data_IF_009169501557
#
_entry.id   IF_009169501557
#
_cell.length_a   1.000
_cell.length_b   1.000
_cell.length_c   1.000
_cell.angle_alpha   90.00
_cell.angle_beta   90.00
_cell.angle_gamma   90.00
#
_symmetry.space_group_name_H-M   'P 1'
#
loop_
_entity.id
_entity.type
_entity.pdbx_description
1 polymer ?
#
# COMPACT_ATOMS: atom_id res chain seq x y z
N UNK A 1 -24.07 -0.23 13.33
CA UNK A 1 -22.80 0.03 14.28
C UNK A 1 -22.10 0.64 13.08
N UNK A 2 -21.38 2.39 13.36
CA UNK A 2 -20.53 2.26 12.11
C UNK A 2 -19.37 1.30 12.76
N UNK A 3 -18.55 0.74 11.36
CA UNK A 3 -17.07 -0.21 11.40
C UNK A 3 -16.21 0.61 11.72
N UNK A 4 -15.49 1.07 12.61
CA UNK A 4 -14.04 1.38 12.48
C UNK A 4 -13.48 0.45 11.57
N UNK A 5 -13.26 0.09 10.60
CA UNK A 5 -12.17 -0.45 10.29
C UNK A 5 -10.69 0.01 10.78
N UNK A 6 -10.54 -1.25 11.62
CA UNK A 6 -9.14 -1.49 12.62
C UNK A 6 -8.06 -2.01 11.35
N UNK A 7 -7.41 -0.90 10.63
CA UNK A 7 -6.51 -0.81 9.43
C UNK A 7 -5.27 -1.29 10.43
N UNK A 8 -4.88 -2.84 9.57
CA UNK A 8 -3.87 -3.77 10.37
C UNK A 8 -4.36 -4.45 11.32
N UNK A 9 -5.44 -5.02 11.63
CA UNK A 9 -6.23 -6.01 11.99
C UNK A 9 -6.97 -6.73 11.12
N UNK A 10 -7.44 -6.41 9.92
CA UNK A 10 -8.10 -6.98 9.12
C UNK A 10 -8.11 -6.90 7.67
N UNK A 11 -8.81 -8.04 7.34
CA UNK A 11 -8.58 -7.84 5.24
C UNK A 11 -9.40 -7.58 4.59
N UNK A 12 -9.18 -7.18 3.58
CA UNK A 12 -10.75 -6.94 2.39
C UNK A 12 -10.09 -7.67 1.12
N UNK A 13 -11.71 -8.95 0.87
CA UNK A 13 -11.12 -9.61 -0.53
C UNK A 13 -12.14 -8.69 -1.36
N UNK A 14 -11.31 -8.29 -2.33
CA UNK A 14 -11.37 -7.05 -3.65
C UNK A 14 -11.64 -7.78 -4.21
N UNK A 15 -12.16 -9.28 -4.52
CA UNK A 15 -12.72 -9.92 -5.41
C UNK A 15 -13.43 -11.86 -5.09
N UNK A 16 -14.73 -11.38 -5.23
CA UNK A 16 -15.01 -13.02 -4.97
C UNK A 16 -16.33 -12.82 -5.40
N UNK A 17 -17.23 -14.25 -6.00
CA UNK A 17 -18.22 -14.31 -6.31
C UNK A 17 -19.42 -14.77 -5.43
N UNK A 18 -19.59 -14.58 -4.08
CA UNK A 18 -20.42 -15.12 -3.39
C UNK A 18 -21.56 -15.50 -3.57
N UNK A 19 -22.35 -14.70 -4.43
CA UNK A 19 -24.01 -14.88 -5.41
C UNK A 19 -23.76 -16.26 -5.49
N UNK A 20 -22.49 -16.51 -6.35
CA UNK A 20 -22.97 -17.98 -6.93
C UNK A 20 -23.32 -19.22 -6.60
N UNK A 21 -23.69 -20.24 -7.50
CA UNK A 21 -25.03 -21.43 -6.93
C UNK A 21 -23.97 -22.50 -6.14
N UNK A 22 -22.41 -22.42 -6.30
CA UNK A 22 -21.50 -22.77 -5.64
C UNK A 22 -21.70 -22.50 -3.91
N UNK A 23 -22.02 -21.42 -3.56
CA UNK A 23 -22.41 -21.01 -1.96
C UNK A 23 -23.39 -21.44 -1.56
N UNK A 24 -24.74 -21.73 -2.31
CA UNK A 24 -26.00 -22.06 -1.88
C UNK A 24 -26.32 -22.97 -0.54
N UNK A 25 -25.49 -23.73 -0.56
CA UNK A 25 -25.64 -24.63 0.73
C UNK A 25 -25.00 -24.43 1.90
N UNK A 26 -24.28 -23.17 2.05
CA UNK A 26 -23.70 -22.80 3.31
C UNK A 26 -23.17 -21.33 3.15
N UNK A 27 -23.89 -20.75 2.09
CA UNK A 27 -23.56 -18.89 1.66
C UNK A 27 -23.38 -18.67 3.85
N UNK A 28 -24.44 -18.65 4.04
CA UNK A 28 -24.17 -18.06 5.51
C UNK A 28 -23.03 -18.17 6.65
N UNK A 29 -22.73 -19.38 6.23
CA UNK A 29 -21.75 -20.10 7.48
C UNK A 29 -20.81 -19.41 6.64
N UNK A 30 -20.57 -19.52 5.30
CA UNK A 30 -18.60 -18.73 4.48
C UNK A 30 -19.09 -17.47 4.97
N UNK A 31 -19.43 -17.07 4.85
CA UNK A 31 -20.02 -15.25 4.92
C UNK A 31 -19.44 -15.12 6.72
N UNK A 32 -19.95 -16.01 7.90
CA UNK A 32 -19.72 -16.06 8.79
C UNK A 32 -17.93 -16.55 9.28
N UNK A 33 -17.51 -18.02 8.25
CA UNK A 33 -16.13 -18.13 8.48
C UNK A 33 -15.18 -16.51 8.40
N UNK A 34 -15.78 -16.35 6.91
CA UNK A 34 -15.18 -15.02 6.63
C UNK A 34 -15.19 -13.40 7.48
N UNK A 35 -15.72 -14.11 8.57
CA UNK A 35 -15.93 -12.70 9.40
C UNK A 35 -15.14 -13.03 10.60
N UNK A 36 -14.98 -14.17 11.12
CA UNK A 36 -14.21 -14.77 12.07
C UNK A 36 -12.95 -14.88 11.84
N UNK A 37 -12.34 -15.30 10.35
CA UNK A 37 -11.22 -15.28 9.84
C UNK A 37 -10.38 -13.99 9.79
N UNK A 38 -11.00 -12.69 9.88
CA UNK A 38 -10.61 -11.12 10.06
C UNK A 38 -10.89 -10.33 8.65
N UNK A 39 -11.69 -11.16 7.85
CA UNK A 39 -12.52 -10.57 6.67
C UNK A 39 -13.07 -9.44 7.07
N UNK A 40 -12.84 -8.12 6.96
CA UNK A 40 -13.26 -6.98 7.44
C UNK A 40 -14.40 -6.20 5.98
N UNK A 41 -13.93 -6.53 5.07
CA UNK A 41 -15.01 -6.16 3.76
C UNK A 41 -14.48 -7.41 2.62
N UNK A 42 -15.65 -7.71 1.93
CA UNK A 42 -15.81 -8.48 1.00
C UNK A 42 -16.30 -7.87 -0.67
N UNK A 43 -15.46 -7.85 -1.54
CA UNK A 43 -16.21 -7.16 -2.53
C UNK A 43 -16.65 -8.29 -3.51
N UNK A 44 -18.45 -8.69 -4.02
CA UNK A 44 -18.88 -9.42 -4.30
C UNK A 44 -18.94 -9.44 -5.84
N UNK A 45 -18.70 -9.92 -6.90
CA UNK A 45 -18.84 -9.41 -7.97
C UNK A 45 -19.41 -9.77 -9.57
N UNK A 46 -19.78 -8.94 -10.02
CA UNK A 46 -20.89 -8.92 -10.93
C UNK A 46 -20.58 -9.82 -12.17
N UNK A 47 -20.70 -10.72 -12.64
CA UNK A 47 -20.43 -11.49 -14.27
C UNK A 47 -21.26 -11.42 -15.34
N UNK A 48 -22.57 -11.64 -15.16
CA UNK A 48 -23.56 -11.56 -15.29
C UNK A 48 -24.79 -10.91 -15.04
N UNK A 49 -25.93 -10.62 -15.66
CA UNK A 49 -27.45 -9.76 -15.10
C UNK A 49 -28.30 -10.65 -13.68
N UNK A 50 -27.91 -11.89 -13.54
CA UNK A 50 -27.85 -12.87 -12.29
C UNK A 50 -27.44 -12.94 -11.44
N UNK A 51 -25.81 -12.85 -11.77
CA UNK A 51 -24.52 -12.35 -10.74
C UNK A 51 -24.78 -10.82 -10.25
N UNK A 52 -24.83 -9.62 -10.71
CA UNK A 52 -25.34 -8.75 -10.43
C UNK A 52 -26.14 -8.66 -9.60
N UNK A 53 -27.67 -8.61 -9.85
CA UNK A 53 -28.59 -9.01 -8.76
C UNK A 53 -28.43 -9.52 -7.36
N UNK A 54 -28.28 -10.81 -7.36
CA UNK A 54 -27.49 -11.85 -6.17
C UNK A 54 -26.38 -11.16 -5.52
N UNK A 55 -24.87 -10.46 -6.25
CA UNK A 55 -24.65 -9.49 -5.76
C UNK A 55 -25.24 -8.00 -4.62
N UNK A 56 -25.67 -7.69 -5.43
CA UNK A 56 -26.30 -6.50 -4.73
C UNK A 56 -27.79 -6.42 -3.53
N UNK A 57 -28.08 -8.04 -3.87
CA UNK A 57 -29.19 -8.09 -2.67
C UNK A 57 -28.08 -8.54 -1.65
N UNK A 58 -26.57 -9.25 -1.84
CA UNK A 58 -25.84 -9.99 -0.49
C UNK A 58 -25.29 -8.50 -0.21
N UNK A 59 -25.01 -7.14 -0.69
CA UNK A 59 -24.62 -6.11 -0.33
C UNK A 59 -25.77 -5.48 0.33
N UNK A 60 -26.91 -5.18 0.21
CA UNK A 60 -27.85 -4.95 0.82
C UNK A 60 -27.88 -5.26 2.36
N UNK A 61 -27.94 -6.79 2.57
CA UNK A 61 -28.11 -7.60 3.42
C UNK A 61 -27.13 -7.32 4.45
N UNK A 62 -25.86 -7.33 4.40
CA UNK A 62 -25.07 -7.08 5.03
C UNK A 62 -24.28 -6.30 4.93
N UNK A 63 -23.66 -5.55 5.96
CA UNK A 63 -23.27 -4.27 6.02
C UNK A 63 -21.75 -3.91 5.25
N UNK A 64 -20.81 -5.02 5.21
CA UNK A 64 -19.46 -5.22 5.05
C UNK A 64 -19.35 -6.26 3.90
N UNK A 65 -20.53 -6.59 3.37
CA UNK A 65 -20.45 -6.56 1.33
C UNK A 65 -20.70 -5.93 0.91
N UNK A 66 -20.09 -5.21 0.14
CA UNK A 66 -20.17 -4.62 -1.36
C UNK A 66 -20.21 -5.51 -2.41
N UNK A 67 -20.61 -4.00 -3.82
CA UNK A 67 -20.89 -5.24 -4.83
C UNK A 67 -20.26 -4.43 -6.01
N UNK A 68 -19.92 -5.17 -6.78
CA UNK A 68 -19.04 -4.20 -8.84
C UNK A 68 -20.18 -4.82 -9.44
N UNK A 69 -20.64 -4.10 -10.67
CA UNK A 69 -21.47 -4.24 -11.66
C UNK A 69 -21.04 -4.25 -12.95
N UNK A 70 -21.34 -5.55 -13.91
CA UNK A 70 -20.43 -5.86 -14.88
C UNK A 70 -20.92 -6.59 -15.82
N UNK A 71 -20.69 -6.97 -16.84
CA UNK A 71 -20.39 -8.20 -18.10
C UNK A 71 -19.48 -8.72 -18.32
N UNK A 72 -19.27 -10.15 -18.03
CA UNK A 72 -17.96 -10.62 -18.23
C UNK A 72 -17.42 -10.80 -19.49
N UNK A 73 -16.12 -11.13 -20.13
CA UNK A 73 -15.65 -11.01 -21.62
C UNK A 73 -16.20 -12.43 -22.21
N UNK A 74 -16.70 -13.41 -21.19
CA UNK A 74 -16.94 -14.63 -21.84
C UNK A 74 -18.72 -14.55 -22.07
N UNK A 75 -19.11 -13.70 -21.85
CA UNK A 75 -20.68 -13.84 -22.19
C UNK A 75 -20.73 -12.44 -23.16
N UNK A 76 -19.59 -11.99 -23.69
CA UNK A 76 -19.70 -10.70 -24.53
C UNK A 76 -20.93 -10.53 -25.27
N UNK A 77 -20.84 -11.90 -26.22
CA UNK A 77 -21.96 -11.92 -26.96
C UNK A 77 -23.54 -11.84 -27.21
N UNK A 78 -23.61 -12.17 -26.11
CA UNK A 78 -24.90 -12.16 -25.28
C UNK A 78 -25.58 -10.53 -24.44
N UNK A 79 -24.70 -9.63 -25.08
CA UNK A 79 -24.54 -8.17 -24.12
C UNK A 79 -25.57 -7.68 -24.94
N UNK A 80 -26.49 -6.76 -24.56
CA UNK A 80 -27.73 -6.13 -25.96
C UNK A 80 -27.66 -5.05 -25.30
N UNK A 81 -28.27 -3.94 -25.49
CA UNK A 81 -28.37 -2.61 -25.05
C UNK A 81 -29.40 -2.39 -23.43
N UNK A 82 -30.37 -3.63 -23.44
CA UNK A 82 -31.21 -3.32 -22.28
C UNK A 82 -30.04 -4.41 -21.12
N UNK A 83 -29.55 -5.03 -21.43
CA UNK A 83 -28.60 -5.46 -20.61
C UNK A 83 -27.60 -4.48 -19.96
N UNK A 84 -27.34 -3.52 -21.07
CA UNK A 84 -25.95 -2.27 -21.05
C UNK A 84 -27.26 -1.12 -19.70
N UNK A 85 -28.27 -0.89 -20.15
CA UNK A 85 -28.90 -0.05 -19.54
C UNK A 85 -29.37 -0.32 -17.84
N UNK A 86 -29.72 -1.55 -17.96
CA UNK A 86 -30.18 -2.29 -16.69
C UNK A 86 -28.53 -2.00 -15.23
N UNK A 87 -27.51 -2.49 -16.16
CA UNK A 87 -26.55 -2.22 -15.67
C UNK A 87 -25.80 -1.11 -15.23
N UNK A 88 -26.05 0.07 -16.33
CA UNK A 88 -25.91 1.47 -15.58
C UNK A 88 -26.97 2.17 -15.05
N UNK A 89 -28.20 1.31 -14.96
CA UNK A 89 -29.13 2.03 -13.27
C UNK A 89 -28.61 1.06 -12.54
N UNK A 90 -28.29 0.08 -12.17
CA UNK A 90 -28.03 -0.30 -11.20
C UNK A 90 -26.69 0.30 -10.63
N UNK A 91 -25.91 0.16 -10.98
CA UNK A 91 -24.71 1.20 -11.04
C UNK A 91 -24.81 2.56 -10.79
N UNK A 92 -25.84 3.47 -11.16
CA UNK A 92 -26.11 4.66 -10.54
C UNK A 92 -27.34 4.82 -9.54
N UNK A 93 -27.90 4.05 -9.23
CA UNK A 93 -28.83 4.04 -7.79
C UNK A 93 -28.24 3.51 -7.16
N UNK A 94 -27.79 2.30 -7.39
CA UNK A 94 -26.73 2.12 -6.01
C UNK A 94 -25.11 2.42 -6.24
N UNK A 95 -24.68 3.17 -6.64
CA UNK A 95 -23.41 3.85 -6.21
C UNK A 95 -23.10 4.28 -4.75
N UNK A 96 -21.86 3.47 -4.86
CA UNK A 96 -21.41 4.18 -3.37
C UNK A 96 -20.99 6.11 -3.22
N UNK A 97 -22.02 6.62 -2.48
CA UNK A 97 -21.61 8.23 -2.36
C UNK A 97 -21.04 8.25 -1.18
N UNK A 98 -20.35 9.39 -1.00
CA UNK A 98 -19.46 10.11 -0.15
C UNK A 98 -19.22 9.09 1.02
N UNK A 99 -18.05 8.77 1.76
CA UNK A 99 -18.35 7.63 2.91
C UNK A 99 -18.80 8.78 4.30
N UNK A 100 -18.32 10.01 4.05
CA UNK A 100 -19.19 10.77 5.03
C UNK A 100 -20.46 11.17 4.77
N UNK A 101 -21.38 10.62 3.89
CA UNK A 101 -22.57 10.91 3.39
C UNK A 101 -23.83 10.21 4.45
N UNK A 102 -24.44 11.04 5.12
CA UNK A 102 -25.27 10.48 5.75
C UNK A 102 -26.38 9.35 4.84
N UNK A 103 -26.15 9.44 4.02
CA UNK A 103 -27.27 8.63 2.89
C UNK A 103 -26.90 7.07 2.98
N UNK A 104 -28.12 6.42 3.59
CA UNK A 104 -27.69 4.83 3.51
C UNK A 104 -28.20 4.63 1.96
N UNK A 105 -27.62 3.43 1.27
CA UNK A 105 -28.06 3.33 0.23
C UNK A 105 -27.07 2.62 -0.33
N UNK A 106 -25.91 3.31 -1.02
CA UNK A 106 -25.25 2.62 -2.14
C UNK A 106 -23.86 2.12 -1.69
N UNK A 107 -23.61 0.75 -2.36
CA UNK A 107 -23.10 -0.23 -2.25
C UNK A 107 -22.12 -0.55 -3.22
N UNK A 108 -22.57 -0.57 -4.73
CA UNK A 108 -21.99 -0.12 -6.01
C UNK A 108 -20.23 0.23 -5.70
N UNK A 109 -19.40 -0.39 -5.75
CA UNK A 109 -18.26 -0.03 -5.63
C UNK A 109 -16.96 0.15 -7.13
N UNK A 110 -17.76 -0.28 -8.09
CA UNK A 110 -17.21 0.06 -8.90
C UNK A 110 -17.50 -0.92 -10.21
N UNK A 111 -17.20 -0.55 -11.67
CA UNK A 111 -17.23 -1.69 -12.43
C UNK A 111 -16.40 -2.60 -13.28
N UNK A 112 -17.54 -4.01 -12.71
CA UNK A 112 -16.27 -5.20 -13.13
C UNK A 112 -18.09 -6.58 -12.62
N UNK A 113 -17.13 -7.25 -13.23
CA UNK A 113 -16.07 -8.40 -14.25
C UNK A 113 -16.04 -7.89 -15.38
N UNK A 114 -14.91 -7.18 -16.11
CA UNK A 114 -15.36 -6.89 -17.59
C UNK A 114 -13.81 -6.50 -18.01
N UNK A 115 -13.43 -6.97 -19.09
CA UNK A 115 -12.67 -6.97 -19.96
C UNK A 115 -12.36 -8.01 -20.97
N UNK A 116 -11.11 -8.56 -21.37
CA UNK A 116 -10.79 -9.60 -22.50
C UNK A 116 -10.35 -11.41 -21.78
N UNK A 117 -10.83 -12.41 -22.47
CA UNK A 117 -10.53 -13.53 -22.29
C UNK A 117 -10.01 -14.37 -24.06
N UNK A 118 -8.62 -14.74 -24.47
CA UNK A 118 -8.55 -14.88 -25.50
C UNK A 118 -8.02 -16.34 -24.86
N UNK A 119 -7.82 -16.79 -23.97
CA UNK A 119 -7.62 -18.07 -23.58
C UNK A 119 -8.82 -19.02 -24.18
N UNK A 120 -9.77 -18.95 -23.20
CA UNK A 120 -11.19 -19.43 -23.86
C UNK A 120 -12.25 -19.40 -25.13
N UNK A 121 -12.07 -17.99 -25.43
CA UNK A 121 -12.76 -17.14 -26.75
C UNK A 121 -14.04 -17.68 -26.69
N UNK A 122 -14.65 -18.16 -25.40
CA UNK A 122 -16.22 -17.97 -25.43
C UNK A 122 -16.99 -17.00 -26.08
N UNK A 123 -16.90 -15.60 -26.30
CA UNK A 123 -17.29 -14.72 -27.11
C UNK A 123 -16.50 -14.40 -28.15
N UNK A 124 -16.75 -14.06 -29.25
CA UNK A 124 -15.71 -13.28 -30.83
C UNK A 124 -15.01 -12.26 -29.97
N UNK A 125 -13.28 -12.07 -29.77
CA UNK A 125 -12.74 -11.18 -29.80
C UNK A 125 -13.08 -9.94 -29.73
N UNK A 126 -13.33 -9.15 -31.11
CA UNK A 126 -14.52 -8.01 -31.53
C UNK A 126 -15.27 -7.55 -30.69
N UNK A 127 -15.94 -8.73 -30.24
CA UNK A 127 -17.52 -8.44 -29.60
C UNK A 127 -17.16 -8.15 -28.26
N UNK A 128 -15.83 -9.42 -27.24
CA UNK A 128 -15.31 -8.56 -26.52
C UNK A 128 -14.87 -7.45 -26.13
N UNK A 129 -13.90 -6.86 -27.02
CA UNK A 129 -13.37 -5.45 -26.98
C UNK A 129 -14.83 -4.20 -26.41
N UNK A 130 -15.70 -4.44 -28.03
CA UNK A 130 -17.02 -3.55 -27.98
C UNK A 130 -17.29 -3.70 -26.84
N UNK A 131 -17.93 -4.82 -26.10
CA UNK A 131 -18.36 -4.42 -24.65
C UNK A 131 -17.32 -4.03 -24.08
N UNK A 132 -16.12 -4.58 -23.38
CA UNK A 132 -15.11 -3.89 -22.93
C UNK A 132 -14.81 -2.23 -22.49
N UNK A 133 -14.84 -1.53 -24.15
CA UNK A 133 -14.70 -0.23 -24.27
C UNK A 133 -16.29 0.66 -23.71
N UNK A 134 -17.32 0.25 -24.11
CA UNK A 134 -18.84 0.54 -23.57
C UNK A 134 -18.99 0.23 -22.01
N UNK A 135 -18.37 -0.70 -21.76
CA UNK A 135 -18.08 -0.63 -20.04
C UNK A 135 -17.12 0.68 -19.44
N UNK A 136 -16.42 0.40 -20.11
CA UNK A 136 -15.09 1.99 -19.96
C UNK A 136 -15.79 3.14 -19.35
N UNK A 137 -16.68 3.19 -20.40
CA UNK A 137 -17.37 4.83 -20.59
C UNK A 137 -18.03 4.37 -19.71
N UNK A 138 -18.82 3.95 -19.39
CA UNK A 138 -19.70 4.11 -18.35
C UNK A 138 -19.16 4.26 -16.92
N UNK A 139 -17.90 3.41 -16.56
CA UNK A 139 -16.94 3.76 -15.60
C UNK A 139 -16.57 5.07 -15.17
N UNK A 140 -16.41 6.06 -16.48
CA UNK A 140 -15.90 6.71 -16.91
C UNK A 140 -16.58 8.25 -16.81
N UNK A 141 -18.17 8.03 -17.05
CA UNK A 141 -18.90 8.51 -16.62
C UNK A 141 -19.39 8.63 -15.18
N UNK A 142 -19.58 7.51 -14.53
CA UNK A 142 -20.01 7.71 -13.07
C UNK A 142 -18.92 7.39 -12.27
N UNK A 143 -17.59 7.86 -12.97
CA UNK A 143 -16.27 7.92 -11.86
C UNK A 143 -16.00 6.74 -10.60
N UNK A 144 -16.69 5.62 -11.40
CA UNK A 144 -16.35 4.17 -10.66
C UNK A 144 -15.01 3.69 -11.06
N UNK A 145 -14.34 2.82 -10.25
CA UNK A 145 -13.11 2.43 -10.45
C UNK A 145 -13.58 0.46 -11.25
N UNK A 146 -12.48 0.51 -12.35
CA UNK A 146 -13.01 -0.63 -12.80
C UNK A 146 -12.39 -2.16 -12.16
N UNK A 147 -12.87 -3.09 -12.30
CA UNK A 147 -12.64 -4.02 -11.99
C UNK A 147 -12.51 -5.21 -13.46
N UNK A 148 -10.33 -5.36 -13.46
CA UNK A 148 -10.17 -6.13 -15.30
C UNK A 148 -10.03 -7.17 -15.53
N UNK A 149 -10.78 -8.28 -15.65
CA UNK A 149 -10.16 -9.30 -16.26
C UNK A 149 -9.41 -9.77 -17.55
N UNK A 150 -8.28 -10.08 -17.68
CA UNK A 150 -7.08 -10.06 -18.92
C UNK A 150 -6.68 -11.64 -18.79
N UNK A 151 -6.82 -12.19 -19.51
CA UNK A 151 -6.26 -13.49 -19.92
C UNK A 151 -5.45 -13.54 -21.45
N UNK A 152 -4.69 -14.03 -21.61
CA UNK A 152 -3.57 -14.13 -22.72
C UNK A 152 -4.00 -12.76 -24.33
N UNK A 153 -4.71 -11.73 -23.18
CA UNK A 153 -5.34 -10.72 -24.11
C UNK A 153 -4.22 -9.08 -23.75
N UNK A 154 -3.08 -9.37 -23.01
CA UNK A 154 -2.50 -8.16 -22.38
C UNK A 154 -2.55 -7.11 -23.33
N UNK A 155 -2.18 -7.36 -24.75
CA UNK A 155 -1.73 -6.26 -25.78
C UNK A 155 -3.38 -5.34 -25.71
N UNK A 156 -3.80 -5.81 -26.16
CA UNK A 156 -5.66 -5.55 -26.18
C UNK A 156 -6.01 -4.11 -25.16
N UNK A 157 -5.88 -5.44 -23.98
CA UNK A 157 -6.09 -4.99 -22.40
C UNK A 157 -5.45 -3.56 -22.28
N UNK A 158 -4.41 -3.19 -22.34
CA UNK A 158 -3.74 -2.68 -21.78
C UNK A 158 -3.73 -1.07 -23.01
N UNK A 159 -3.88 -1.24 -24.54
CA UNK A 159 -4.24 -0.24 -25.20
C UNK A 159 -5.63 0.32 -25.16
N UNK A 160 -6.66 -0.56 -25.23
CA UNK A 160 -8.02 -0.19 -24.88
C UNK A 160 -8.40 0.76 -23.19
N UNK A 161 -7.25 0.35 -22.39
CA UNK A 161 -7.59 0.98 -21.13
C UNK A 161 -6.85 2.33 -21.06
N UNK A 162 -5.57 2.34 -21.73
CA UNK A 162 -4.82 3.45 -21.79
C UNK A 162 -6.01 4.67 -22.83
N UNK A 163 -6.73 4.28 -23.64
CA UNK A 163 -7.46 5.31 -24.53
C UNK A 163 -8.86 5.61 -24.01
N UNK A 164 -8.87 4.93 -22.93
CA UNK A 164 -10.44 5.26 -22.66
C UNK A 164 -10.42 6.38 -21.39
N UNK A 165 -9.72 7.10 -20.46
CA UNK A 165 -9.33 7.79 -19.94
C UNK A 165 -10.21 7.33 -18.76
N UNK A 166 -10.01 6.57 -18.66
CA UNK A 166 -10.01 5.89 -17.07
C UNK A 166 -8.84 5.44 -16.16
N UNK A 167 -8.78 6.07 -15.01
CA UNK A 167 -7.22 6.07 -14.47
C UNK A 167 -7.32 5.44 -13.27
N UNK A 168 -8.28 4.90 -12.77
CA UNK A 168 -8.40 3.75 -11.51
C UNK A 168 -8.91 2.68 -11.54
N UNK A 169 -8.53 1.65 -11.37
CA UNK A 169 -8.96 0.28 -11.28
C UNK A 169 -7.95 -0.90 -10.89
N UNK A 170 -8.44 -1.82 -10.86
CA UNK A 170 -7.67 -2.93 -10.79
C UNK A 170 -7.38 -4.06 -11.83
N UNK A 171 -6.44 -4.34 -12.13
CA UNK A 171 -6.41 -5.45 -12.99
C UNK A 171 -6.49 -7.25 -11.55
N UNK A 172 -7.45 -7.90 -11.57
CA UNK A 172 -7.68 -8.77 -10.71
C UNK A 172 -7.27 -9.99 -11.34
N UNK A 173 -6.77 -11.02 -10.11
CA UNK A 173 -6.36 -11.90 -10.45
C UNK A 173 -5.08 -12.39 -11.85
N UNK A 174 -4.31 -11.36 -11.73
CA UNK A 174 -3.11 -10.57 -12.12
C UNK A 174 -2.39 -11.91 -12.46
N UNK A 175 -2.26 -12.28 -13.63
CA UNK A 175 -1.64 -13.51 -14.48
C UNK A 175 -0.81 -12.73 -15.84
N UNK A 176 -0.46 -11.64 -16.04
CA UNK A 176 0.46 -11.09 -16.76
C UNK A 176 1.86 -11.14 -16.10
N UNK A 177 2.52 -11.01 -16.83
CA UNK A 177 3.73 -10.47 -16.63
C UNK A 177 4.26 -9.04 -15.96
N UNK A 178 5.83 -8.54 -15.53
CA UNK A 178 6.41 -7.29 -15.17
C UNK A 178 5.85 -5.83 -16.22
N UNK A 179 6.00 -6.40 -17.04
CA UNK A 179 6.16 -5.51 -18.27
C UNK A 179 4.54 -4.62 -18.07
N UNK A 180 3.77 -6.08 -18.34
CA UNK A 180 2.25 -5.52 -18.02
C UNK A 180 1.78 -5.01 -16.83
N UNK A 181 2.21 -5.34 -15.35
CA UNK A 181 2.37 -4.67 -14.15
C UNK A 181 2.74 -3.10 -13.94
N UNK A 182 4.11 -2.53 -14.65
CA UNK A 182 4.21 -1.53 -14.44
C UNK A 182 3.88 -0.66 -15.43
N UNK A 183 3.00 -1.06 -16.76
CA UNK A 183 2.43 -0.34 -17.56
C UNK A 183 0.88 -0.12 -16.49
N UNK A 184 0.47 -1.00 -16.28
CA UNK A 184 -1.28 -0.91 -15.42
C UNK A 184 -1.04 0.25 -14.38
N UNK A 185 0.46 0.05 -13.42
CA UNK A 185 0.47 0.74 -12.44
C UNK A 185 0.83 2.44 -13.22
N UNK A 186 1.87 2.45 -14.15
CA UNK A 186 1.83 3.49 -14.43
C UNK A 186 1.02 4.46 -14.97
N UNK A 187 -0.26 3.75 -15.12
CA UNK A 187 -1.82 4.59 -15.55
C UNK A 187 -2.84 4.38 -14.81
N UNK A 188 -2.05 3.94 -13.33
CA UNK A 188 -2.57 4.67 -11.82
C UNK A 188 -3.77 3.21 -11.13
N UNK A 189 -3.59 1.96 -11.95
CA UNK A 189 -4.38 1.00 -11.71
C UNK A 189 -3.25 -0.15 -10.78
N UNK A 190 -4.31 -0.83 -9.92
CA UNK A 190 -3.63 -1.46 -8.94
C UNK A 190 -3.53 -3.05 -9.26
N UNK A 191 -2.63 -4.00 -8.67
CA UNK A 191 -2.33 -5.24 -9.47
C UNK A 191 -3.03 -6.08 -7.97
N UNK A 192 -3.73 -7.03 -8.12
CA UNK A 192 -4.26 -8.07 -7.08
C UNK A 192 -3.74 -9.35 -7.39
N UNK A 193 -3.82 -10.02 -6.28
CA UNK A 193 -3.03 -11.03 -6.38
C UNK A 193 -3.77 -12.01 -5.46
N UNK A 194 -4.38 -13.32 -6.37
CA UNK A 194 -5.00 -14.60 -6.22
C UNK A 194 -4.27 -15.62 -5.03
N UNK A 195 -5.21 -16.70 -4.53
CA UNK A 195 -4.38 -17.74 -4.03
C UNK A 195 -3.81 -18.58 -4.90
N UNK A 196 -2.98 -18.76 -5.93
CA UNK A 196 -2.14 -18.94 -7.13
C UNK A 196 -0.54 -18.29 -7.00
N UNK A 197 -0.49 -17.09 -6.17
CA UNK A 197 0.63 -16.86 -5.84
C UNK A 197 1.11 -18.18 -4.18
N UNK A 198 0.35 -18.84 -3.59
CA UNK A 198 0.91 -20.15 -2.60
C UNK A 198 1.14 -21.38 -3.24
N UNK A 199 1.32 -21.07 -4.97
CA UNK A 199 1.67 -22.31 -5.68
C UNK A 199 3.23 -22.46 -5.43
N UNK A 200 3.56 -23.70 -5.55
CA UNK A 200 5.25 -23.73 -5.87
C UNK A 200 5.70 -23.51 -6.97
N UNK A 201 4.76 -23.49 -8.47
CA UNK A 201 5.63 -23.69 -9.60
C UNK A 201 4.50 -22.02 -9.88
N UNK A 202 4.37 -21.20 -9.52
CA UNK A 202 3.54 -19.70 -9.61
C UNK A 202 5.42 -18.71 -9.36
N UNK A 203 6.39 -18.98 -9.65
CA UNK A 203 7.68 -18.25 -9.45
C UNK A 203 7.67 -16.68 -10.19
N UNK A 204 6.91 -16.90 -11.03
CA UNK A 204 6.90 -15.70 -12.65
C UNK A 204 6.10 -14.51 -11.33
N UNK A 205 4.77 -15.24 -10.79
CA UNK A 205 3.71 -14.44 -10.17
C UNK A 205 4.28 -13.97 -8.81
N UNK A 206 5.41 -15.27 -8.00
CA UNK A 206 5.94 -14.68 -6.75
C UNK A 206 7.00 -13.54 -6.75
N UNK A 207 7.86 -13.44 -8.20
CA UNK A 207 8.37 -12.35 -8.56
C UNK A 207 7.92 -10.76 -8.66
N UNK A 208 7.10 -10.81 -9.18
CA UNK A 208 5.97 -9.95 -9.78
C UNK A 208 5.09 -9.65 -8.05
N UNK A 209 5.04 -10.11 -7.48
CA UNK A 209 4.06 -9.72 -6.14
C UNK A 209 5.19 -8.71 -5.29
N UNK A 210 6.30 -10.00 -5.16
CA UNK A 210 7.70 -9.31 -4.36
C UNK A 210 8.30 -7.52 -4.74
N UNK A 211 7.47 -7.43 -6.46
CA UNK A 211 7.85 -5.84 -6.78
C UNK A 211 7.40 -5.20 -6.72
N UNK A 212 5.52 -5.62 -6.83
CA UNK A 212 4.68 -4.37 -6.86
C UNK A 212 4.91 -3.49 -5.54
N UNK A 213 4.77 -2.00 -6.21
CA UNK A 213 5.34 -0.79 -4.91
C UNK A 213 3.84 -1.24 -3.91
N UNK A 214 3.75 -0.89 -2.65
CA UNK A 214 3.18 -1.06 -1.59
C UNK A 214 1.59 -0.38 -2.24
N UNK A 215 1.61 0.77 -2.42
CA UNK A 215 0.49 1.44 -3.15
C UNK A 215 -0.24 1.01 -3.83
N UNK A 216 0.26 -0.12 -5.04
CA UNK A 216 -0.73 -0.48 -5.89
C UNK A 216 -0.78 -2.18 -5.44
N UNK A 217 -0.61 -2.50 -4.82
CA UNK A 217 -1.09 -4.03 -4.26
C UNK A 217 -2.30 -4.12 -3.20
N UNK A 218 -2.96 -5.39 -3.75
CA UNK A 218 -4.25 -5.55 -3.34
C UNK A 218 -4.20 -6.94 -3.49
N UNK A 219 -5.02 -7.87 -2.79
CA UNK A 219 -5.11 -9.41 -2.74
C UNK A 219 -6.78 -9.86 -2.46
N UNK A 220 -6.98 -10.68 -3.27
CA UNK A 220 -8.44 -11.12 -3.51
C UNK A 220 -8.14 -12.77 -3.19
N UNK A 221 -9.59 -13.58 -2.80
CA UNK A 221 -9.60 -14.98 -2.94
C UNK A 221 -10.02 -15.22 -4.45
N UNK A 222 -10.86 -14.77 -5.31
CA UNK A 222 -11.56 -15.17 -6.44
C UNK A 222 -12.40 -16.07 -6.34
N UNK A 223 -12.69 -16.03 -4.80
CA UNK A 223 -13.60 -17.85 -4.55
C UNK A 223 -14.66 -17.65 -5.33
N UNK A 224 -15.72 -18.95 -5.51
CA UNK A 224 -14.89 -20.09 -5.41
C UNK A 224 -13.94 -21.26 -5.92
N UNK A 225 -13.20 -20.35 -6.95
CA UNK A 225 -12.41 -20.69 -7.78
C UNK A 225 -10.83 -20.49 -6.78
N UNK A 226 -9.50 -20.98 -7.74
CA UNK A 226 -7.97 -20.68 -7.07
C UNK A 226 -7.94 -20.73 -5.47
N UNK A 227 -8.46 -21.80 -5.22
CA UNK A 227 -8.01 -21.97 -3.60
C UNK A 227 -6.55 -22.42 -3.51
N UNK A 228 -6.22 -20.96 -2.54
CA UNK A 228 -4.78 -21.20 -2.00
C UNK A 228 -3.94 -22.88 -1.31
N UNK A 229 -2.97 -22.89 -0.94
CA UNK A 229 -1.94 -24.03 -0.42
C UNK A 229 -2.74 -23.62 1.04
N UNK A 230 -2.50 -24.47 2.40
CA UNK A 230 -3.05 -26.18 1.80
C UNK A 230 -4.50 -26.54 1.49
N UNK A 231 -4.88 -25.58 0.93
CA UNK A 231 -6.86 -26.01 0.49
C UNK A 231 -6.90 -26.48 -0.88
N UNK A 232 -5.85 -25.88 -1.84
CA UNK A 232 -5.85 -26.09 -2.87
C UNK A 232 -6.88 -27.24 -3.35
N UNK A 233 -7.27 -27.43 -4.66
CA UNK A 233 -8.68 -28.70 -4.82
C UNK A 233 -9.75 -28.73 -4.31
N UNK A 234 -9.70 -27.87 -3.19
CA UNK A 234 -11.03 -27.91 -2.55
C UNK A 234 -11.92 -26.27 -3.36
N UNK A 235 -12.95 -26.33 -2.87
CA UNK A 235 -13.95 -24.85 -3.22
C UNK A 235 -13.34 -23.94 -2.16
N UNK A 236 -12.84 -22.66 -3.10
CA UNK A 236 -12.38 -21.67 -2.00
C UNK A 236 -13.49 -20.75 -1.71
N UNK A 237 -12.83 -20.01 -0.28
CA UNK A 237 -13.94 -19.47 0.38
C UNK A 237 -13.52 -18.19 0.66
N UNK A 238 -13.60 -16.37 1.39
CA UNK A 238 -12.99 -15.60 1.55
C UNK A 238 -12.15 -15.49 2.72
N UNK A 239 -12.64 -16.81 3.50
CA UNK A 239 -11.99 -17.16 4.69
C UNK A 239 -10.47 -17.37 4.42
N UNK A 240 -10.24 -17.76 3.79
CA UNK A 240 -8.69 -17.95 2.68
C UNK A 240 -7.69 -17.26 2.57
N UNK A 241 -8.57 -16.45 2.19
CA UNK A 241 -7.63 -14.96 2.04
C UNK A 241 -6.37 -14.74 2.82
N UNK A 242 -6.45 -15.20 4.35
CA UNK A 242 -5.43 -15.39 5.17
C UNK A 242 -4.09 -15.96 4.21
N UNK A 243 -4.33 -17.12 4.02
CA UNK A 243 -3.20 -17.59 3.21
C UNK A 243 -2.59 -17.12 1.84
N UNK A 244 -3.11 -16.40 0.95
CA UNK A 244 -2.59 -15.33 0.28
C UNK A 244 -1.74 -14.21 1.02
N UNK A 245 -1.92 -13.60 2.12
CA UNK A 245 -1.68 -12.74 2.88
C UNK A 245 -0.54 -13.48 3.19
N UNK A 246 -0.64 -14.27 3.97
CA UNK A 246 0.66 -15.17 4.26
C UNK A 246 1.73 -15.14 3.60
N UNK A 247 1.89 -15.95 2.24
CA UNK A 247 2.46 -15.35 0.85
C UNK A 247 3.19 -14.67 0.15
N UNK A 248 2.26 -13.83 0.25
CA UNK A 248 2.86 -12.24 0.16
C UNK A 248 3.57 -11.82 0.73
N UNK A 249 3.47 -11.83 2.31
CA UNK A 249 4.45 -11.46 3.38
C UNK A 249 5.27 -11.96 3.65
N UNK A 250 5.33 -13.42 3.29
CA UNK A 250 6.77 -14.07 2.89
C UNK A 250 7.64 -13.49 2.26
N UNK A 251 7.32 -13.51 0.87
CA UNK A 251 7.29 -13.03 -0.68
C UNK A 251 8.34 -11.48 -0.21
N UNK A 252 7.16 -10.40 0.76
CA UNK A 252 7.39 -9.36 0.72
C UNK A 252 8.49 -9.14 1.71
N UNK A 253 9.09 -10.21 2.76
CA UNK A 253 9.59 -10.02 3.62
C UNK A 253 9.06 -8.70 5.18
N UNK A 254 7.95 -8.85 4.94
CA UNK A 254 7.28 -8.00 5.79
C UNK A 254 6.16 -8.98 6.71
N UNK A 255 5.41 -7.97 7.90
CA UNK A 255 4.63 -8.84 8.84
C UNK A 255 3.08 -8.95 8.08
N UNK A 256 2.86 -9.98 8.89
CA UNK A 256 0.99 -9.97 8.29
C UNK A 256 0.23 -8.76 8.47
N UNK A 257 0.70 -8.05 9.44
CA UNK A 257 0.03 -7.07 9.87
C UNK A 257 0.13 -5.60 8.87
N UNK A 258 1.75 -5.62 8.05
CA UNK A 258 1.70 -4.65 7.09
C UNK A 258 0.65 -4.88 6.31
N UNK A 259 0.87 -6.45 5.49
CA UNK A 259 0.25 -6.74 4.31
C UNK A 259 -1.26 -6.34 4.77
N UNK A 260 -1.86 -6.64 5.88
CA UNK A 260 -3.06 -5.98 6.66
C UNK A 260 -3.49 -5.07 6.12
N UNK A 261 -2.40 -3.71 6.49
CA UNK A 261 -2.49 -2.16 6.58
C UNK A 261 -1.82 -1.85 4.48
N UNK A 262 -1.69 -2.51 4.28
CA UNK A 262 -0.93 -1.92 2.91
C UNK A 262 -2.37 -2.43 1.88
N UNK A 263 -2.98 -3.60 1.99
CA UNK A 263 -3.81 -3.86 1.25
C UNK A 263 -5.26 -3.41 1.30
N UNK A 264 -5.50 -3.41 2.99
CA UNK A 264 -7.30 -2.68 3.14
C UNK A 264 -6.78 -0.96 2.97
N UNK A 265 -5.86 0.06 3.07
CA UNK A 265 -5.60 0.59 2.57
C UNK A 265 -5.97 1.32 1.08
N UNK A 266 -5.10 0.05 0.28
CA UNK A 266 -5.41 0.49 -0.93
C UNK A 266 -6.93 0.35 -1.43
N UNK A 267 -7.41 -0.72 -0.77
CA UNK A 267 -8.84 -0.86 -0.99
C UNK A 267 -9.62 -0.14 -0.90
N UNK A 268 -9.55 0.26 0.46
CA UNK A 268 -10.10 1.40 1.02
C UNK A 268 -10.58 2.77 -0.13
N UNK A 269 -9.15 3.45 -0.34
CA UNK A 269 -9.07 4.52 -1.44
C UNK A 269 -8.97 3.84 -3.00
N UNK A 270 -9.01 2.75 -3.63
CA UNK A 270 -9.52 2.07 -5.01
C UNK A 270 -11.27 2.57 -4.69
N UNK A 271 -11.71 1.52 -3.93
CA UNK A 271 -13.41 1.18 -3.82
C UNK A 271 -13.83 2.70 -2.91
N UNK A 272 -13.43 2.94 -2.54
CA UNK A 272 -14.16 4.52 -1.36
C UNK A 272 -15.01 3.98 -0.57
N UNK A 273 -14.12 2.92 0.34
CA UNK A 273 -14.91 1.98 1.07
C UNK A 273 -14.68 2.09 2.42
N UNK A 274 -15.30 2.36 3.50
CA UNK A 274 -14.60 2.79 5.06
C UNK A 274 -14.20 4.28 4.99
N UNK A 275 -13.52 4.51 6.04
CA UNK A 275 -13.32 5.70 7.15
C UNK A 275 -11.57 5.78 6.53
N UNK A 276 -10.95 6.57 5.75
CA UNK A 276 -10.09 6.98 5.66
C UNK A 276 -9.14 7.03 6.98
N UNK A 277 -7.68 7.22 7.84
CA UNK A 277 -6.86 7.56 8.58
C UNK A 277 -6.87 8.88 8.44
N UNK A 278 -7.73 9.94 9.07
CA UNK A 278 -7.46 11.71 8.61
C UNK A 278 -6.88 12.01 9.81
N UNK A 279 -5.73 11.51 10.51
CA UNK A 279 -5.03 12.13 11.76
C UNK A 279 -3.97 11.10 11.83
N UNK A 280 -2.71 11.88 11.59
CA UNK A 280 -1.14 11.14 11.52
C UNK A 280 -0.95 10.61 12.74
N UNK A 281 -0.34 9.27 12.59
CA UNK A 281 0.44 8.73 13.73
C UNK A 281 1.85 9.22 13.95
N UNK A 282 1.88 8.95 15.49
CA UNK A 282 2.93 9.96 16.16
C UNK A 282 3.64 8.63 16.46
N UNK A 283 3.33 7.23 16.37
CA UNK A 283 3.90 6.31 16.63
C UNK A 283 3.55 5.09 15.83
N UNK A 284 4.57 4.51 15.04
CA UNK A 284 3.55 3.22 14.14
C UNK A 284 4.84 1.89 13.85
N UNK A 285 4.47 0.97 14.24
CA UNK A 285 5.18 -0.08 14.05
C UNK A 285 5.37 -0.63 12.70
N UNK A 286 6.87 -1.12 12.39
CA UNK A 286 7.11 -1.46 11.20
C UNK A 286 7.96 -2.81 11.52
N UNK A 287 7.93 -4.18 11.76
CA UNK A 287 8.13 -5.29 11.96
C UNK A 287 8.00 -4.74 13.51
N UNK A 288 9.28 -5.40 14.53
CA UNK A 288 9.49 -5.21 15.80
C UNK A 288 10.52 -4.58 16.67
N UNK A 289 10.04 -3.33 15.04
CA UNK A 289 10.81 -1.84 15.53
C UNK A 289 9.36 -1.03 15.70
N UNK A 290 9.37 0.25 16.73
CA UNK A 290 8.28 1.41 16.93
C UNK A 290 9.17 2.55 15.95
N UNK A 291 8.68 3.33 15.60
CA UNK A 291 8.98 4.33 14.40
C UNK A 291 7.94 5.62 15.24
N UNK A 292 8.97 6.93 15.39
CA UNK A 292 7.89 7.81 15.88
C UNK A 292 8.18 8.81 14.98
N UNK A 293 7.39 9.65 14.29
CA UNK A 293 7.10 10.77 13.88
C UNK A 293 6.58 11.95 14.31
N UNK A 294 7.74 12.82 14.37
CA UNK A 294 7.25 13.28 15.51
C UNK A 294 7.52 15.13 14.68
N UNK A 295 7.58 15.38 13.50
CA UNK A 295 7.65 16.54 12.88
C UNK A 295 7.20 16.35 11.39
N UNK A 296 6.30 17.14 11.02
CA UNK A 296 6.39 17.23 8.97
C UNK A 296 7.27 17.90 8.69
N UNK A 297 8.10 18.63 8.94
CA UNK A 297 9.34 19.97 8.57
C UNK A 297 10.28 18.96 8.78
N UNK A 298 11.65 20.03 7.43
CA UNK A 298 12.69 19.44 7.04
C UNK A 298 13.62 20.41 6.34
N UNK A 299 14.31 20.22 6.59
CA UNK A 299 15.60 21.06 5.70
C UNK A 299 16.03 20.68 4.66
N UNK A 300 15.73 19.52 3.91
CA UNK A 300 15.47 19.15 3.01
C UNK A 300 14.25 19.27 1.92
N UNK A 301 13.69 19.31 0.73
CA UNK A 301 12.75 18.54 0.03
C UNK A 301 13.68 18.05 -1.27
N UNK A 302 13.69 16.62 -1.01
CA UNK A 302 14.21 15.25 -1.33
C UNK A 302 13.10 15.44 -2.77
N UNK A 303 13.66 15.31 -3.97
CA UNK A 303 12.86 15.08 -5.11
C UNK A 303 11.82 13.49 -5.28
N UNK A 304 12.62 13.25 -4.28
CA UNK A 304 12.38 11.06 -4.10
C UNK A 304 11.48 11.17 -2.39
N UNK A 305 11.31 12.31 -1.97
CA UNK A 305 10.67 11.99 -0.57
C UNK A 305 8.99 11.61 -0.54
N UNK A 306 8.68 11.05 0.03
CA UNK A 306 7.02 9.99 0.15
C UNK A 306 6.19 11.21 0.11
N UNK A 307 6.71 12.33 1.57
CA UNK A 307 5.68 13.89 2.17
C UNK A 307 5.26 14.41 0.39
N UNK A 308 6.15 14.17 -0.41
CA UNK A 308 4.99 14.88 -1.70
C UNK A 308 4.61 13.94 -2.27
N UNK A 309 4.62 13.03 -1.98
CA UNK A 309 3.51 11.99 -3.14
C UNK A 309 2.29 11.08 -2.55
N UNK A 310 2.74 11.12 -1.14
CA UNK A 310 1.87 10.54 -0.35
C UNK A 310 1.63 10.61 1.00
N UNK A 311 0.48 10.81 1.48
CA UNK A 311 0.56 10.75 3.16
C UNK A 311 0.84 9.30 4.14
N UNK A 312 0.99 8.63 3.08
CA UNK A 312 0.84 7.01 4.00
C UNK A 312 2.41 6.53 3.52
N UNK A 313 2.37 5.75 4.39
CA UNK A 313 4.29 4.93 4.55
C UNK A 313 4.12 3.43 4.92
N UNK A 314 4.19 2.91 4.15
CA UNK A 314 3.31 0.99 4.32
C UNK A 314 2.58 1.43 5.24
N UNK A 315 1.40 1.95 4.53
CA UNK A 315 -0.51 2.18 5.02
C UNK A 315 -0.27 2.89 6.28
N UNK A 316 0.65 4.00 6.89
CA UNK A 316 0.82 4.63 7.99
C UNK A 316 0.58 5.90 7.56
N UNK A 317 -0.44 6.64 8.14
CA UNK A 317 -0.72 7.45 7.80
C UNK A 317 0.30 8.66 8.60
N UNK A 318 1.35 9.35 8.40
CA UNK A 318 2.45 10.36 8.56
C UNK A 318 2.28 11.59 8.69
N UNK A 319 1.07 11.69 8.06
CA UNK A 319 0.68 13.28 8.28
C UNK A 319 0.33 14.07 9.13
N UNK A 320 0.96 14.21 9.91
CA UNK A 320 0.63 14.98 11.21
C UNK A 320 0.09 16.49 11.45
N UNK A 321 -0.98 16.88 12.07
CA UNK A 321 -2.20 17.64 11.51
C UNK A 321 -0.89 19.08 12.82
N UNK A 322 -1.20 18.44 13.76
CA UNK A 322 -0.02 19.25 14.87
C UNK A 322 1.17 18.41 15.84
N UNK A 323 2.00 19.09 15.70
CA UNK A 323 3.66 18.53 16.62
C UNK A 323 3.25 17.95 17.24
N UNK A 324 3.46 16.84 17.57
CA UNK A 324 2.96 16.19 19.33
C UNK A 324 3.72 16.81 20.47
N UNK A 325 3.09 16.73 21.46
CA UNK A 325 3.99 17.17 22.63
C UNK A 325 4.39 15.81 23.21
N UNK A 326 5.39 16.15 24.49
CA UNK A 326 6.55 14.98 24.73
C UNK A 326 5.38 14.31 25.63
N UNK A 327 4.41 14.19 26.50
CA UNK A 327 3.68 13.54 27.05
C UNK A 327 2.26 12.33 25.86
N UNK A 328 2.44 12.91 24.61
CA UNK A 328 1.61 12.38 23.68
C UNK A 328 2.59 11.21 23.30
N UNK A 329 3.71 11.67 22.92
CA UNK A 329 5.28 10.55 22.14
C UNK A 329 5.10 9.87 23.38
N UNK A 330 5.22 10.40 24.52
CA UNK A 330 5.63 9.04 25.99
C UNK A 330 4.17 7.89 25.76
N UNK A 331 2.83 8.29 25.57
CA UNK A 331 1.87 7.92 25.62
C UNK A 331 1.62 6.80 24.26
N UNK A 332 2.08 7.37 22.85
CA UNK A 332 2.33 6.73 22.17
C UNK A 332 3.16 5.63 22.07
N UNK A 333 4.33 5.37 22.90
CA UNK A 333 5.21 4.81 22.34
C UNK A 333 4.21 3.48 23.25
N UNK A 334 3.91 3.69 24.85
CA UNK A 334 3.89 3.07 25.79
C UNK A 334 5.04 2.28 26.67
N UNK A 335 5.19 0.80 26.79
CA UNK A 335 6.45 0.72 27.17
C UNK A 335 7.50 0.33 25.92
N UNK A 336 8.80 0.74 26.27
CA UNK A 336 9.33 1.35 25.18
C UNK A 336 10.27 -0.61 25.42
N UNK A 337 10.07 -1.43 26.42
CA UNK A 337 10.84 -2.70 26.75
C UNK A 337 10.17 -3.76 25.67
N UNK A 338 9.07 -3.50 25.42
CA UNK A 338 8.28 -4.62 24.24
C UNK A 338 9.04 -4.36 23.01
N UNK A 339 9.38 -3.65 22.29
CA UNK A 339 10.29 -2.93 21.14
C UNK A 339 12.06 -3.65 20.62
N UNK A 340 12.28 -4.23 19.73
CA UNK A 340 13.38 -4.06 19.49
C UNK A 340 13.90 -2.88 19.27
N UNK A 341 13.88 -1.69 18.79
CA UNK A 341 14.42 -0.47 18.85
C UNK A 341 13.42 0.29 18.68
N UNK A 342 13.61 1.64 19.44
CA UNK A 342 12.49 3.04 19.18
C UNK A 342 13.36 3.67 18.20
N UNK A 343 12.90 4.38 16.70
CA UNK A 343 13.56 4.70 15.80
C UNK A 343 12.73 5.99 15.73
N UNK A 344 13.25 7.14 15.82
CA UNK A 344 12.86 8.24 15.34
C UNK A 344 13.12 8.92 13.88
N UNK A 345 11.64 8.60 13.27
CA UNK A 345 12.05 8.76 11.70
C UNK A 345 10.30 8.69 11.34
N UNK A 346 10.12 9.50 10.78
CA UNK A 346 8.58 10.05 10.26
C UNK A 346 9.24 11.17 8.71
N UNK A 347 8.28 11.76 8.79
CA UNK A 347 7.75 12.58 7.31
C UNK A 347 8.84 13.81 7.45
N UNK A 348 9.39 14.33 8.54
CA UNK A 348 10.37 15.85 8.78
C UNK A 348 11.87 14.94 9.24
N UNK A 349 12.51 15.92 9.49
CA UNK A 349 13.58 15.89 10.23
C UNK A 349 13.93 15.68 12.06
N UNK A 350 13.82 14.83 12.45
CA UNK A 350 13.73 14.84 14.06
C UNK A 350 14.36 15.64 14.66
N UNK A 351 15.71 15.89 14.50
CA UNK A 351 16.64 16.81 15.01
C UNK A 351 16.39 18.59 14.86
N UNK A 352 14.95 18.99 14.35
CA UNK A 352 14.36 20.01 14.40
C UNK A 352 13.90 20.04 15.55
N UNK A 353 13.36 18.95 16.63
CA UNK A 353 12.97 18.97 17.71
C UNK A 353 14.25 18.22 18.67
N UNK A 354 15.29 18.95 18.67
CA UNK A 354 16.04 18.14 19.52
C UNK A 354 16.00 17.82 20.97
N UNK A 355 15.24 18.98 21.63
CA UNK A 355 14.98 18.95 23.56
C UNK A 355 14.06 18.01 23.55
N UNK A 356 13.14 17.35 22.48
CA UNK A 356 12.35 16.52 22.48
C UNK A 356 12.49 15.24 22.47
N UNK A 357 14.19 15.27 21.28
CA UNK A 357 14.31 14.02 20.85
C UNK A 357 15.21 13.28 22.26
N UNK A 358 16.03 14.06 23.30
CA UNK A 358 16.43 14.24 24.16
C UNK A 358 15.99 13.78 24.82
N UNK A 359 14.52 14.10 25.24
CA UNK A 359 13.70 13.91 26.48
C UNK A 359 13.27 12.69 26.74
N UNK A 360 12.83 12.24 25.14
CA UNK A 360 12.30 11.38 24.69
C UNK A 360 12.71 9.88 24.98
N UNK A 361 14.30 10.32 24.52
CA UNK A 361 15.70 9.08 24.53
C UNK A 361 16.24 8.76 25.74
N UNK A 362 16.01 9.59 26.68
CA UNK A 362 16.41 9.23 27.79
C UNK A 362 15.54 8.48 28.72
N UNK A 363 14.12 8.91 28.32
CA UNK A 363 13.06 8.34 29.05
C UNK A 363 12.82 7.09 28.52
N UNK A 364 13.11 6.81 27.58
CA UNK A 364 13.42 5.25 26.71
C UNK A 364 14.65 4.74 27.38
N UNK A 365 15.46 5.14 27.62
CA UNK A 365 16.57 4.41 28.12
C UNK A 365 16.60 4.17 29.61
N UNK A 366 15.98 4.99 30.35
CA UNK A 366 15.34 4.66 31.57
C UNK A 366 14.56 3.81 31.68
N UNK A 367 13.36 3.22 30.80
CA UNK A 367 12.59 1.84 30.72
C UNK A 367 13.56 0.74 30.35
N UNK A 368 14.73 0.59 29.94
CA UNK A 368 16.29 -0.41 28.84
C UNK A 368 15.50 -1.03 27.41
N UNK A 369 14.77 0.81 27.28
CA UNK A 369 14.64 0.82 25.54
C UNK A 369 16.07 0.44 25.03
N UNK A 370 15.88 0.63 23.64
CA UNK A 370 17.42 0.74 22.30
C UNK A 370 16.03 1.95 21.73
N UNK A 371 17.37 2.86 20.94
CA UNK A 371 16.86 4.47 20.73
C UNK A 371 17.75 4.64 19.27
N UNK A 372 17.66 4.62 18.06
CA UNK A 372 18.07 4.99 16.83
C UNK A 372 17.49 6.61 16.20
N UNK A 373 17.91 7.31 15.74
CA UNK A 373 17.93 8.65 14.99
C UNK A 373 17.81 8.45 13.73
N UNK A 374 17.15 8.44 12.63
CA UNK A 374 17.42 8.31 10.85
C UNK A 374 17.06 10.11 11.37
N UNK A 375 18.46 10.43 10.39
CA UNK A 375 18.13 11.95 10.28
C UNK A 375 19.32 12.16 8.48
N UNK A 376 18.60 13.36 8.57
CA UNK A 376 19.34 14.14 7.02
C UNK A 376 20.70 14.68 8.07
N UNK A 377 21.56 14.63 8.64
CA UNK A 377 22.88 15.05 9.29
C UNK A 377 22.81 16.68 9.49
N UNK A 378 21.73 17.35 9.15
CA UNK A 378 22.00 18.83 9.41
C UNK A 378 21.91 19.32 10.80
N UNK A 379 22.09 18.16 11.89
CA UNK A 379 21.58 18.88 13.07
C UNK A 379 22.65 19.76 13.39
N UNK A 380 24.01 19.64 13.08
CA UNK A 380 25.11 21.04 14.06
C UNK A 380 24.75 22.11 12.78
N UNK A 381 24.32 21.94 11.56
CA UNK A 381 23.90 22.99 11.13
C UNK A 381 22.61 24.32 11.55
N UNK A 382 21.51 23.14 11.72
CA UNK A 382 20.20 23.98 12.25
C UNK A 382 20.80 24.50 13.97
N UNK A 383 21.38 23.91 14.22
CA UNK A 383 21.71 24.72 16.04
C UNK A 383 23.10 25.65 16.23
N UNK A 384 23.40 25.63 15.16
CA UNK A 384 25.14 26.33 14.77
C UNK A 384 25.76 25.82 15.79
N UNK A 385 26.14 24.58 15.87
CA UNK A 385 26.86 23.75 17.22
C UNK A 385 26.92 22.30 17.16
N UNK A 386 27.86 21.55 17.84
CA UNK A 386 27.94 20.30 17.67
C UNK A 386 26.86 20.00 18.91
N UNK A 387 25.95 19.35 18.25
CA UNK A 387 25.29 18.80 19.04
C UNK A 387 24.73 17.27 19.54
N UNK A 388 26.01 16.39 19.19
CA UNK A 388 26.30 15.01 19.18
C UNK A 388 26.88 14.94 20.76
N UNK A 389 27.62 15.67 20.98
CA UNK A 389 27.91 15.44 22.54
C UNK A 389 26.43 15.20 24.06
N UNK A 390 25.37 15.79 23.16
CA UNK A 390 24.22 15.69 24.16
C UNK A 390 22.87 14.66 23.87
N UNK A 391 23.48 13.92 22.84
CA UNK A 391 22.96 12.75 22.51
C UNK A 391 23.76 11.55 23.08
N UNK A 392 24.89 11.66 23.58
CA UNK A 392 25.62 10.78 23.77
C UNK A 392 24.93 9.54 25.42
N UNK A 393 25.07 8.58 25.02
CA UNK A 393 24.27 7.80 26.37
C UNK A 393 22.83 7.37 26.37
N UNK A 394 22.40 8.27 25.64
CA UNK A 394 20.57 8.39 25.46
C UNK A 394 20.50 7.52 23.85
N UNK A 395 21.60 7.78 22.90
CA UNK A 395 20.90 7.16 21.86
C UNK A 395 22.07 6.12 21.61
N UNK A 396 21.80 5.28 21.11
CA UNK A 396 22.47 3.90 20.50
C UNK A 396 22.83 3.69 19.26
N UNK A 397 22.21 4.04 17.95
CA UNK A 397 22.71 3.78 16.59
C UNK A 397 21.80 5.49 16.37
N UNK A 398 22.69 5.69 15.12
CA UNK A 398 22.13 6.74 14.29
C UNK A 398 22.89 6.57 12.81
N UNK A 399 21.39 6.60 12.07
CA UNK A 399 21.55 6.19 10.05
C UNK A 399 21.13 7.57 9.63
N UNK A 400 22.56 7.90 8.80
CA UNK A 400 22.55 9.20 8.54
C UNK A 400 22.38 9.11 6.94
N UNK A 401 21.49 9.96 6.22
CA UNK A 401 21.14 10.70 4.83
C UNK A 401 22.14 10.93 4.25
N UNK A 402 23.59 9.90 3.27
CA UNK A 402 24.14 9.96 2.51
C UNK A 402 23.57 10.91 1.16
N UNK A 403 22.75 9.84 0.99
CA UNK A 403 22.28 9.96 -0.31
C UNK A 403 23.10 10.61 -1.72
N UNK A 404 24.12 10.74 -1.82
CA UNK A 404 24.44 11.32 -2.91
C UNK A 404 26.46 11.00 -2.67
N UNK A 405 27.00 10.84 -3.54
CA UNK A 405 28.31 10.48 -3.84
C UNK A 405 29.21 11.50 -3.29
N UNK A 406 28.59 13.58 -4.41
CA UNK A 406 28.84 14.66 -4.12
C UNK A 406 28.07 15.65 -3.91
N UNK A 407 28.76 16.80 -3.81
CA UNK A 407 27.92 18.21 -3.70
C UNK A 407 26.48 18.03 -4.70
N UNK A 408 27.06 18.11 -5.87
CA UNK A 408 26.30 18.70 -6.74
C UNK A 408 25.07 17.49 -7.17
N UNK A 409 25.68 16.99 -6.66
CA UNK A 409 24.26 15.51 -6.83
C UNK A 409 23.46 15.40 -5.89
N UNK A 410 24.04 15.74 -4.65
CA UNK A 410 23.48 16.01 -3.60
C UNK A 410 22.49 17.45 -3.39
N UNK A 411 22.67 18.21 -3.80
CA UNK A 411 22.00 19.27 -4.05
C UNK A 411 20.98 19.17 -4.99
N UNK A 412 20.99 18.57 -5.96
CA UNK A 412 19.98 18.51 -7.20
C UNK A 412 19.26 17.56 -6.41
N UNK A 413 19.27 16.64 -5.40
CA UNK A 413 18.41 15.45 -5.49
C UNK A 413 17.52 15.72 -4.28
N UNK A 414 18.43 16.54 -3.23
CA UNK A 414 18.25 16.79 -1.72
C UNK A 414 17.43 17.80 -1.58
N UNK A 415 17.92 19.06 -2.74
CA UNK A 415 17.12 20.27 -2.63
C UNK A 415 17.53 20.96 -0.83
N UNK A 416 18.62 21.35 -0.06
CA UNK A 416 18.85 21.44 1.49
C UNK A 416 18.72 22.90 1.21
N UNK A 417 18.19 23.39 2.34
CA UNK A 417 17.97 24.86 2.57
C UNK A 417 19.78 25.31 3.16
N UNK A 418 20.07 24.75 3.29
CA UNK A 418 21.69 25.02 3.56
C UNK A 418 22.69 25.06 2.60
N UNK A 419 23.51 26.10 2.02
CA UNK A 419 24.52 26.10 1.03
C UNK A 419 25.37 25.02 1.00
N UNK A 420 26.02 24.77 2.52
CA UNK A 420 27.26 23.89 3.25
C UNK A 420 26.72 22.91 3.30
N UNK A 421 25.36 22.46 2.96
CA UNK A 421 24.60 21.14 3.57
C UNK A 421 25.45 19.57 3.31
N UNK A 422 25.92 19.83 1.95
CA UNK A 422 26.70 18.01 1.94
C UNK A 422 27.66 17.90 2.84
N UNK A 423 28.57 19.41 2.89
CA UNK A 423 29.82 19.35 3.65
C UNK A 423 29.70 19.05 5.27
N UNK A 424 28.38 19.54 5.51
CA UNK A 424 27.58 19.71 6.81
C UNK A 424 27.26 18.13 6.93
N UNK A 425 27.04 17.28 6.33
CA UNK A 425 26.89 15.95 6.63
C UNK A 425 27.57 15.54 6.66
N UNK A 426 29.13 15.64 6.00
CA UNK A 426 30.46 14.66 6.04
C UNK A 426 30.65 15.10 7.14
N UNK A 427 30.82 16.75 7.86
CA UNK A 427 31.19 16.80 8.89
C UNK A 427 30.47 16.01 10.46
N UNK A 428 29.12 15.76 10.39
CA UNK A 428 28.31 15.40 11.26
C UNK A 428 28.41 13.83 11.49
N UNK A 429 29.07 13.26 10.16
CA UNK A 429 28.91 11.75 10.18
C UNK A 429 30.66 11.45 10.58
N UNK A 430 31.29 12.30 10.96
CA UNK A 430 32.81 12.14 11.44
C UNK A 430 32.85 12.73 13.06
N UNK A 431 31.73 13.44 13.39
CA UNK A 431 31.51 14.08 14.73
C UNK A 431 31.11 12.90 15.48
N UNK A 432 29.75 12.35 15.22
CA UNK A 432 28.89 11.13 15.02
C UNK A 432 29.52 10.27 16.30
N UNK A 433 30.36 9.78 15.13
CA UNK A 433 31.60 8.40 15.53
C UNK A 433 31.96 8.51 16.74
N UNK A 434 32.44 9.84 17.30
CA UNK A 434 32.88 9.84 18.47
C UNK A 434 32.17 9.92 20.30
N UNK A 435 30.51 10.54 19.51
CA UNK A 435 29.36 10.07 20.57
C UNK A 435 28.53 9.00 20.53
N UNK A 436 28.38 8.47 18.98
CA UNK A 436 27.11 7.81 19.36
C UNK A 436 27.91 6.11 18.93
N UNK A 437 27.57 5.33 19.64
CA UNK A 437 27.99 3.72 19.98
C UNK A 437 28.18 2.82 18.02
N UNK A 438 26.86 3.47 17.38
CA UNK A 438 26.69 2.55 16.24
C UNK A 438 26.14 3.80 15.10
N UNK A 439 26.69 4.28 14.30
CA UNK A 439 27.22 5.10 12.97
C UNK A 439 26.93 4.55 11.56
N UNK A 440 26.02 4.58 11.33
CA UNK A 440 25.64 4.29 9.40
C UNK A 440 25.42 5.13 8.39
N UNK A 441 25.64 4.90 7.19
CA UNK A 441 25.18 6.53 6.77
C UNK A 441 24.15 5.68 5.69
N UNK A 442 23.18 5.95 4.70
CA UNK A 442 22.30 5.23 3.85
C UNK A 442 22.53 6.20 2.74
N UNK A 443 22.37 5.55 1.23
CA UNK A 443 21.78 6.01 0.13
C UNK A 443 20.54 5.30 -0.75
N UNK A 444 19.65 6.28 -1.18
CA UNK A 444 19.03 5.95 -1.86
C UNK A 444 19.43 5.42 -3.44
N UNK A 445 19.00 4.30 -4.21
CA UNK A 445 19.35 4.10 -5.62
C UNK A 445 18.30 4.89 -6.15
N UNK A 446 18.85 6.21 -6.92
CA UNK A 446 18.06 7.13 -7.95
C UNK A 446 19.14 7.24 -8.89
N UNK A 447 18.80 7.58 -10.51
CA UNK A 447 19.28 8.17 -11.82
C UNK A 447 19.73 9.35 -11.31
N UNK A 448 21.88 9.02 -11.24
CA UNK A 448 22.38 10.04 -10.76
C UNK A 448 23.08 9.66 -9.80
N UNK A 449 22.64 9.07 -8.97
CA UNK A 449 23.46 8.26 -7.32
C UNK A 449 24.12 7.31 -8.23
N UNK A 450 25.19 7.38 -7.90
CA UNK A 450 26.56 6.22 -8.03
C UNK A 450 26.90 5.42 -6.53
N UNK A 451 26.06 4.57 -6.48
CA UNK A 451 26.01 3.80 -5.39
C UNK A 451 27.66 3.19 -5.29
N UNK A 452 28.42 2.91 -6.02
CA UNK A 452 30.03 2.49 -5.59
C UNK A 452 30.73 3.96 -5.06
N UNK A 453 30.84 4.72 -6.04
CA UNK A 453 31.03 6.21 -5.45
C UNK A 453 30.64 6.52 -4.12
N UNK A 454 29.26 6.42 -3.60
CA UNK A 454 28.39 6.60 -2.48
C UNK A 454 29.10 5.64 -1.41
N UNK A 455 29.88 4.40 -1.71
CA UNK A 455 30.26 3.35 -0.66
C UNK A 455 31.63 3.93 -0.46
N UNK A 456 32.53 4.29 -2.01
CA UNK A 456 33.65 4.83 -1.61
C UNK A 456 33.94 6.02 -0.15
N UNK A 457 33.17 6.85 -0.36
CA UNK A 457 33.06 8.17 0.45
C UNK A 457 32.70 7.35 1.81
N UNK A 458 31.47 6.13 1.95
CA UNK A 458 31.39 6.02 3.16
C UNK A 458 32.58 5.43 3.92
N UNK A 459 33.64 4.80 3.07
CA UNK A 459 34.97 4.09 3.43
C UNK A 459 35.45 5.07 3.94
N UNK A 460 35.82 6.27 3.56
CA UNK A 460 36.76 7.27 3.75
C UNK A 460 36.14 7.70 5.23
N UNK A 461 34.94 7.98 5.22
CA UNK A 461 34.26 8.42 6.49
C UNK A 461 34.74 7.43 7.93
N UNK A 462 35.20 6.06 6.88
CA UNK A 462 35.14 4.72 8.31
C UNK A 462 33.58 4.57 8.96
N UNK A 463 32.78 4.76 7.97
CA UNK A 463 31.46 3.88 8.19
C UNK A 463 30.82 3.06 7.45
N UNK A 464 29.70 2.47 7.86
CA UNK A 464 29.15 1.35 6.78
C UNK A 464 27.97 2.28 6.05
N UNK A 465 27.72 2.07 4.35
CA UNK A 465 26.67 2.25 3.64
C UNK A 465 25.85 1.15 4.18
N UNK A 466 24.91 1.64 3.98
CA UNK A 466 23.29 1.19 3.69
C UNK A 466 22.67 1.13 2.60
N UNK A 467 22.36 0.78 1.44
CA UNK A 467 21.14 1.00 0.46
C UNK A 467 20.31 0.73 0.51
N UNK A 468 19.53 1.64 0.24
CA UNK A 468 17.86 1.38 -0.21
C UNK A 468 17.72 1.49 -1.46
N UNK A 469 16.58 0.70 -1.90
CA UNK A 469 16.16 0.35 -3.27
C UNK A 469 15.26 1.51 -2.82
N UNK A 470 15.01 2.50 -3.95
CA UNK A 470 13.66 3.55 -3.88
C UNK A 470 12.39 2.94 -3.98
N UNK A 471 11.61 2.68 -3.18
CA UNK A 471 10.40 1.73 -3.57
C UNK A 471 9.21 3.25 -3.01
N UNK A 472 7.88 2.81 -3.48
CA UNK A 472 7.15 3.96 -4.20
C UNK A 472 7.05 4.25 -2.54
N UNK A 473 7.47 4.18 -1.53
CA UNK A 473 6.25 4.48 -0.06
C UNK A 473 7.77 4.70 0.70
N UNK A 474 8.79 4.83 0.24
CA UNK A 474 10.17 5.44 0.79
C UNK A 474 11.26 4.44 1.51
#
# INVERSE_FOLDING_TARGET
MKRNFEIGSIFIDTHCHLEMDAFDPDREDVIKRAHDAGIGAIITIGSDLAGNRGGLELSQKYDFIFASVGFHPHDAKDFTEEIFNQIKEWATQFKIQNPNSKIQGGKVVGIGEIGLDYHYDHSPRKIQRDVFVKQLHLAEELGLPVIIHSREAKKDTLEIVSGSGVNKGVFHCFSGDMDMAERAMAIGFCISVAGPVTFKNAKKLQEITAAIPDDFLLIETDAPYLTPEPFRGRRNEPAYLIHTAQAVAALRGVSLEDISRITTLNAMRLFRIGEMPGKGEIAYKIRDNLYLNITNRCTNSCSFCIRFHSDYVKGHNLRLLDEPTEEEVKQAIGDPAQYQEIVFCGYGEPLLRLDLVKNIAQWIKLRNGKVRINTNGHGNLIYERNILPELQGIVDSISISLDAQDKETYNKICKPSFENAYEGVLSFIREAQKFIPHVQVTAVTLPGVDIEECRRVAGELGVRLRVRTLDAVG
#
